data_IF_049030542463
#
_entry.id   IF_049030542463
#
_cell.length_a   1.000
_cell.length_b   1.000
_cell.length_c   1.000
_cell.angle_alpha   90.00
_cell.angle_beta   90.00
_cell.angle_gamma   90.00
#
_symmetry.space_group_name_H-M   'P 1'
#
loop_
_entity.id
_entity.type
_entity.pdbx_description
1 polymer ?
#
# COMPACT_ATOMS: atom_id res chain seq x y z
N UNK A 1 10.02 -10.90 -3.37
CA UNK A 1 9.21 -9.92 -2.67
C UNK A 1 8.01 -9.93 -2.68
N UNK A 2 7.60 -9.39 -1.28
CA UNK A 2 5.94 -9.77 -1.24
C UNK A 2 5.04 -8.18 -1.56
N UNK A 3 4.07 -8.87 -2.77
CA UNK A 3 3.62 -7.38 -2.69
C UNK A 3 2.50 -6.65 -2.30
N UNK A 4 1.96 -5.89 -1.83
CA UNK A 4 1.11 -4.87 -1.08
C UNK A 4 0.68 -3.70 -2.05
N UNK A 5 -0.72 -4.02 -2.16
CA UNK A 5 -1.56 -3.12 -3.26
C UNK A 5 -2.26 -2.34 -2.55
N UNK A 6 -2.69 -1.36 -3.00
CA UNK A 6 -3.57 -0.28 -2.52
C UNK A 6 -3.89 0.93 -3.32
N UNK A 7 -4.66 1.86 -2.97
CA UNK A 7 -4.81 3.61 -3.20
C UNK A 7 -4.27 3.97 -2.70
N UNK A 8 -4.10 3.58 -1.63
CA UNK A 8 -3.13 4.52 -0.56
C UNK A 8 -3.82 6.32 -0.33
N UNK A 9 -5.13 6.63 -0.37
CA UNK A 9 -5.65 7.41 -0.30
C UNK A 9 -5.98 8.33 1.24
N UNK A 10 -5.34 8.70 2.06
CA UNK A 10 -3.64 8.77 1.85
C UNK A 10 -3.20 7.42 2.25
N UNK A 11 -1.72 6.60 2.04
CA UNK A 11 -1.03 6.37 2.98
C UNK A 11 -0.73 6.18 4.52
N UNK A 12 -1.31 5.65 5.30
CA UNK A 12 -0.82 6.05 6.43
C UNK A 12 -0.26 5.14 7.40
N UNK A 13 -0.46 4.81 8.64
CA UNK A 13 0.26 4.47 9.86
C UNK A 13 -0.43 2.88 9.83
N UNK A 14 -1.71 2.67 9.40
CA UNK A 14 -2.48 1.48 9.24
C UNK A 14 -1.80 0.57 8.09
N UNK A 15 -1.41 1.45 6.97
CA UNK A 15 -0.44 0.61 5.71
C UNK A 15 0.76 0.09 6.05
N UNK A 16 1.53 1.42 7.23
CA UNK A 16 2.70 1.60 7.42
C UNK A 16 2.85 0.09 8.11
N UNK A 17 2.32 -0.03 9.37
CA UNK A 17 2.12 -1.18 10.01
C UNK A 17 2.47 -2.48 9.26
N UNK A 18 1.44 -2.64 8.18
CA UNK A 18 1.02 -3.94 7.22
C UNK A 18 2.60 -3.97 7.00
N UNK A 19 3.25 -3.13 5.99
CA UNK A 19 4.48 -3.12 5.49
C UNK A 19 5.51 -3.93 6.55
N UNK A 20 5.67 -3.01 7.66
CA UNK A 20 6.68 -3.23 8.66
C UNK A 20 6.42 -4.72 9.14
N UNK A 21 5.24 -5.75 8.82
CA UNK A 21 5.13 -6.79 9.37
C UNK A 21 6.16 -7.77 8.38
N UNK A 22 5.50 -7.75 7.25
CA UNK A 22 6.28 -8.45 6.34
C UNK A 22 7.93 -7.90 5.90
N UNK A 23 8.46 -6.56 6.41
CA UNK A 23 10.01 -6.39 6.68
C UNK A 23 10.30 -7.39 7.81
N UNK A 24 9.58 -6.96 8.81
CA UNK A 24 10.20 -7.84 10.01
C UNK A 24 10.15 -9.38 10.00
N UNK A 25 9.71 -10.05 9.16
CA UNK A 25 9.23 -10.96 8.82
C UNK A 25 10.79 -11.86 7.86
N UNK A 26 11.63 -11.02 7.52
CA UNK A 26 12.40 -10.67 6.48
C UNK A 26 12.00 -11.11 5.21
N UNK A 27 11.01 -10.08 4.83
CA UNK A 27 10.43 -10.60 3.49
C UNK A 27 10.92 -8.82 2.72
N UNK A 28 11.47 -8.92 1.53
CA UNK A 28 11.67 -7.13 0.51
C UNK A 28 10.24 -7.43 0.51
N UNK A 29 9.46 -5.70 0.09
CA UNK A 29 8.24 -5.39 -0.20
C UNK A 29 8.18 -4.42 -1.29
N UNK A 30 7.62 -4.78 -2.55
CA UNK A 30 6.63 -4.62 -3.69
C UNK A 30 5.70 -3.42 -3.39
N UNK A 31 5.56 -2.29 -2.70
CA UNK A 31 4.35 -1.79 -2.51
C UNK A 31 3.59 -1.20 -4.27
N UNK A 32 2.66 -1.22 -4.40
CA UNK A 32 2.04 -1.37 -5.75
C UNK A 32 0.67 -0.45 -5.96
N UNK A 33 0.80 0.65 -5.94
CA UNK A 33 -0.06 1.83 -6.01
C UNK A 33 -1.23 1.87 -7.03
N UNK A 34 -2.35 1.57 -6.96
CA UNK A 34 -3.56 1.52 -7.99
C UNK A 34 -3.37 3.02 -8.35
N UNK A 35 -3.17 3.32 -9.79
CA UNK A 35 -3.55 4.73 -10.71
C UNK A 35 -5.09 4.50 -10.85
N UNK A 36 -5.66 5.22 -9.50
CA UNK A 36 -7.51 5.86 -9.88
C UNK A 36 -7.23 6.62 -10.69
N UNK A 37 -8.38 6.65 -11.87
CA UNK A 37 -8.78 7.92 -13.15
C UNK A 37 -10.10 7.60 -12.83
N UNK A 38 -10.83 8.31 -11.77
CA UNK A 38 -12.12 8.04 -11.30
C UNK A 38 -12.96 9.29 -11.57
N UNK A 39 -14.06 9.36 -11.62
CA UNK A 39 -15.06 11.06 -11.31
C UNK A 39 -15.38 11.49 -9.93
N UNK A 40 -14.71 10.50 -9.27
CA UNK A 40 -15.12 10.67 -7.22
C UNK A 40 -13.96 11.26 -6.52
N UNK A 41 -13.33 12.06 -7.38
CA UNK A 41 -11.97 13.15 -6.37
C UNK A 41 -12.59 13.29 -4.81
N UNK A 42 -13.75 12.92 -4.66
CA UNK A 42 -13.83 13.00 -2.84
C UNK A 42 -13.13 12.00 -2.35
N UNK A 43 -13.02 10.97 -2.75
CA UNK A 43 -12.52 9.12 -2.70
C UNK A 43 -11.28 9.28 -3.05
N UNK A 44 -10.88 9.68 -3.52
CA UNK A 44 -9.27 9.59 -4.53
C UNK A 44 -8.79 11.33 -4.86
N UNK A 45 -8.69 12.28 -3.49
CA UNK A 45 -8.01 13.28 -3.50
C UNK A 45 -6.80 13.81 -3.89
N UNK A 46 -5.62 12.50 -3.80
CA UNK A 46 -4.54 12.89 -3.84
C UNK A 46 -4.11 12.52 -5.14
N UNK A 47 -2.98 13.11 -5.99
CA UNK A 47 -3.01 12.61 -7.05
C UNK A 47 -1.50 11.50 -6.74
N UNK A 48 -1.74 10.36 -7.81
CA UNK A 48 -0.83 9.10 -7.72
C UNK A 48 0.54 9.45 -7.25
N UNK A 49 1.21 10.51 -7.92
CA UNK A 49 2.74 10.93 -7.98
C UNK A 49 2.65 11.27 -6.54
N UNK A 50 1.81 11.87 -5.77
CA UNK A 50 1.96 13.28 -4.57
C UNK A 50 2.06 11.49 -3.65
N UNK A 51 0.76 10.52 -3.58
CA UNK A 51 1.25 9.47 -3.03
C UNK A 51 2.42 8.78 -3.09
N UNK A 52 3.19 8.35 -4.26
CA UNK A 52 4.31 7.73 -4.60
C UNK A 52 5.37 8.44 -3.89
N UNK A 53 5.92 9.49 -4.11
CA UNK A 53 6.45 10.66 -3.23
C UNK A 53 6.33 10.45 -1.68
N UNK A 54 5.20 10.44 -1.14
CA UNK A 54 5.20 10.59 -0.09
C UNK A 54 5.51 8.90 0.43
N UNK A 55 5.38 8.11 0.44
CA UNK A 55 5.52 6.59 0.75
C UNK A 55 6.80 6.55 0.56
N UNK A 56 7.79 6.83 -0.38
CA UNK A 56 9.12 6.78 -0.62
C UNK A 56 9.90 7.58 0.05
N UNK A 57 9.27 8.67 0.65
CA UNK A 57 9.59 9.52 1.70
C UNK A 57 9.71 8.82 3.17
N UNK A 58 8.45 7.95 3.32
CA UNK A 58 8.33 7.32 4.59
C UNK A 58 9.07 6.14 4.71
N UNK A 59 9.76 5.19 3.62
CA UNK A 59 10.07 4.14 3.49
C UNK A 59 11.64 4.65 3.25
N UNK A 60 12.42 6.14 3.11
CA UNK A 60 13.45 6.45 2.47
C UNK A 60 15.03 5.12 2.17
N UNK A 61 15.11 5.12 3.70
CA UNK A 61 16.29 4.31 3.98
C UNK A 61 15.64 2.68 3.34
N UNK A 62 15.14 1.87 3.56
CA UNK A 62 14.34 0.65 2.68
C UNK A 62 14.54 0.64 1.41
N UNK A 63 13.37 1.39 0.77
CA UNK A 63 13.67 2.21 -0.72
C UNK A 63 15.45 2.53 -1.14
N UNK A 64 16.11 2.84 -0.93
CA UNK A 64 17.69 3.00 -0.94
C UNK A 64 18.16 1.71 -1.21
N UNK A 65 18.11 1.05 0.24
CA UNK A 65 19.29 -0.10 0.35
C UNK A 65 18.19 -1.32 -0.87
N UNK A 66 16.99 -1.27 -1.20
CA UNK A 66 16.43 -2.23 -2.22
C UNK A 66 15.32 -3.10 -1.38
N UNK A 67 15.04 -2.87 0.13
CA UNK A 67 14.17 -3.58 1.10
C UNK A 67 13.06 -3.26 0.28
N UNK A 68 12.57 -2.37 -0.28
CA UNK A 68 11.04 -1.81 -0.45
C UNK A 68 11.01 -1.05 -2.32
N UNK A 69 10.32 -1.36 -2.60
CA UNK A 69 10.13 -0.94 -4.31
C UNK A 69 8.69 -0.47 -4.58
N UNK A 70 8.83 0.99 -4.68
CA UNK A 70 7.34 1.30 -4.96
C UNK A 70 7.27 1.75 -6.64
N UNK A 71 5.80 0.97 -7.11
CA UNK A 71 5.75 1.01 -8.33
C UNK A 71 3.98 1.61 -8.56
N UNK A 72 3.74 1.86 -9.40
CA UNK A 72 2.51 2.37 -9.80
C UNK A 72 2.01 1.66 -11.20
N UNK A 73 0.47 0.58 -10.58
CA UNK A 73 -0.11 -0.20 -11.18
C UNK A 73 -1.34 0.52 -12.10
N UNK A 74 -2.04 -0.11 -13.13
CA UNK A 74 -3.49 -0.02 -13.37
C UNK A 74 -4.42 -0.10 -12.19
N UNK A 75 -5.37 0.67 -12.00
CA UNK A 75 -6.31 -0.19 -11.32
C UNK A 75 -7.02 -1.66 -11.59
N UNK A 76 -6.87 -2.74 -10.96
CA UNK A 76 -6.87 -3.99 -10.61
C UNK A 76 -8.28 -4.29 -10.20
N UNK A 77 -9.10 -5.10 -10.46
CA UNK A 77 -10.53 -4.97 -10.19
C UNK A 77 -10.14 -7.23 -9.52
N UNK A 78 -9.13 -7.82 -9.74
CA UNK A 78 -8.97 -9.02 -9.15
C UNK A 78 -7.18 -9.21 -9.23
N UNK A 79 -6.93 -10.69 -8.68
CA UNK A 79 -5.56 -11.10 -8.70
C UNK A 79 -5.98 -12.34 -9.38
N UNK A 80 -5.42 -12.79 -10.15
CA UNK A 80 -5.53 -14.39 -11.13
C UNK A 80 -4.17 -15.09 -11.09
N UNK A 81 -4.50 -16.59 -10.69
CA UNK A 81 -2.69 -17.23 -11.07
C UNK A 81 -3.43 -18.88 -11.33
N UNK A 82 -3.12 -18.93 -12.41
CA UNK A 82 -3.77 -20.85 -13.02
C UNK A 82 -3.51 -21.63 -12.11
N UNK A 83 -1.95 -21.96 -11.81
CA UNK A 83 -1.61 -23.30 -11.07
C UNK A 83 -1.09 -22.93 -9.66
N UNK A 84 -0.88 -23.27 -8.99
CA UNK A 84 -0.20 -22.66 -7.70
C UNK A 84 1.56 -23.13 -7.74
N UNK A 85 1.67 -21.79 -8.13
CA UNK A 85 3.19 -21.46 -8.48
C UNK A 85 4.08 -21.20 -6.37
N UNK A 86 3.27 -21.88 -5.79
CA UNK A 86 4.78 -21.82 -4.57
C UNK A 86 4.48 -20.25 -3.64
N UNK A 87 3.70 -19.14 -3.76
CA UNK A 87 3.25 -18.08 -3.46
C UNK A 87 1.94 -17.74 -2.13
N UNK A 88 2.34 -17.54 -1.32
CA UNK A 88 0.73 -17.09 -0.42
C UNK A 88 0.23 -16.36 -0.06
N UNK A 89 -1.55 -15.87 -0.33
CA UNK A 89 -1.81 -15.37 0.02
C UNK A 89 -2.50 -14.68 1.17
N UNK A 90 -1.94 -13.84 2.01
CA UNK A 90 -2.22 -13.26 3.34
C UNK A 90 -2.86 -12.02 3.46
N UNK A 91 -3.87 -11.93 4.55
CA UNK A 91 -4.36 -10.83 5.12
C UNK A 91 -3.89 -10.22 6.39
N UNK A 92 -3.12 -9.49 6.50
CA UNK A 92 -2.93 -8.57 7.31
C UNK A 92 -3.70 -7.66 8.36
N UNK A 93 -4.16 -8.29 9.85
CA UNK A 93 -4.96 -7.97 10.57
C UNK A 93 -4.31 -6.91 11.45
N UNK A 94 -4.39 -5.49 10.97
CA UNK A 94 -3.71 -5.29 12.50
C UNK A 94 -4.62 -4.70 13.76
N UNK A 95 -3.88 -4.25 14.82
CA UNK A 95 -4.35 -4.41 16.35
C UNK A 95 -5.36 -3.07 15.86
N UNK A 96 -6.52 -3.24 17.19
CA UNK A 96 -7.53 -2.12 17.19
C UNK A 96 -7.32 -1.15 17.14
N UNK A 97 -6.38 -0.58 17.56
CA UNK A 97 -6.02 0.59 17.80
C UNK A 97 -5.62 1.18 16.46
N UNK A 98 -4.81 0.24 15.68
CA UNK A 98 -3.95 0.65 14.18
C UNK A 98 -5.57 0.69 13.40
N UNK A 99 -6.37 -0.69 13.44
CA UNK A 99 -7.69 -0.54 12.49
C UNK A 99 -8.44 0.72 12.75
N UNK A 100 -7.99 1.60 13.45
CA UNK A 100 -9.13 2.69 13.65
C UNK A 100 -8.83 3.83 12.55
N UNK A 101 -7.83 3.55 12.88
CA UNK A 101 -6.85 4.64 11.37
C UNK A 101 -7.53 4.16 9.71
N UNK A 102 -7.88 5.27 9.27
CA UNK A 102 -8.91 5.09 7.62
C UNK A 102 -8.42 6.04 7.02
N UNK A 103 -8.25 5.53 5.83
CA UNK A 103 -8.07 6.87 4.58
C UNK A 103 -9.50 7.59 4.81
N UNK A 104 -10.35 7.07 4.63
CA UNK A 104 -11.39 7.76 4.69
C UNK A 104 -11.80 8.27 5.71
N UNK A 105 -11.39 8.12 7.12
CA UNK A 105 -11.56 9.00 8.16
C UNK A 105 -10.49 10.33 7.94
N UNK A 106 -9.21 9.82 7.69
CA UNK A 106 -8.11 11.31 7.30
C UNK A 106 -8.99 11.79 6.12
N UNK A 107 -9.58 11.82 5.47
CA UNK A 107 -10.09 12.37 4.13
C UNK A 107 -11.20 13.14 4.60
N UNK A 108 -12.36 13.09 5.56
CA UNK A 108 -12.99 13.26 6.33
C UNK A 108 -12.79 14.56 7.47
N UNK A 109 -11.30 14.55 7.43
CA UNK A 109 -11.01 15.21 8.55
C UNK A 109 -10.54 16.67 7.98
N UNK A 110 -10.38 16.60 6.42
CA UNK A 110 -9.76 17.71 5.35
C UNK A 110 -10.39 18.44 5.44
#
# INVERSE_FOLDING_TARGET
>A
YSLYIGRFQPFHDGHEWCVRQMLDGGKKVCIAIMDIHDDEPENNPYPTEDVKKGIVLRFFDEVNVGDIEVVVIPAIESVNYGRDVGYAINELVPPEEIKQISATKIRNEL
#
